data_IF_406851063778
#
_entry.id   IF_406851063778
#
_cell.length_a   1.000
_cell.length_b   1.000
_cell.length_c   1.000
_cell.angle_alpha   90.00
_cell.angle_beta   90.00
_cell.angle_gamma   90.00
#
_symmetry.space_group_name_H-M   'P 1'
#
loop_
_entity.id
_entity.type
_entity.pdbx_description
1 polymer ?
#
# COMPACT_ATOMS: atom_id res chain seq x y z
N UNK A 1 -18.06 -6.16 22.11
CA UNK A 1 -18.30 -4.71 21.40
C UNK A 1 -20.10 -5.35 20.98
N UNK A 2 -20.75 -4.82 20.84
CA UNK A 2 -22.03 -5.00 20.39
C UNK A 2 -22.55 -3.83 18.91
N UNK A 3 -23.55 -4.03 18.18
CA UNK A 3 -23.91 -3.49 17.05
C UNK A 3 -25.58 -3.31 17.33
N UNK A 4 -26.20 -2.00 17.43
CA UNK A 4 -27.77 -1.83 17.14
C UNK A 4 -27.70 -1.95 15.95
N UNK A 5 -29.45 -2.36 15.81
CA UNK A 5 -29.96 -2.13 14.35
C UNK A 5 -30.90 -0.80 14.66
N UNK A 6 -30.60 0.03 13.70
CA UNK A 6 -30.62 1.51 13.85
C UNK A 6 -32.61 1.42 12.91
N UNK A 7 -33.13 2.22 14.23
CA UNK A 7 -34.75 2.51 13.35
C UNK A 7 -34.72 3.82 12.53
N UNK A 8 -35.11 3.56 11.46
CA UNK A 8 -35.03 4.74 10.13
C UNK A 8 -35.78 5.98 11.01
N UNK A 9 -36.78 5.57 11.28
CA UNK A 9 -37.49 6.99 12.06
C UNK A 9 -36.69 7.40 13.22
N UNK A 10 -36.01 6.61 13.48
CA UNK A 10 -34.89 7.69 14.80
C UNK A 10 -33.42 8.30 13.80
N UNK A 11 -33.47 8.77 12.55
CA UNK A 11 -32.61 8.95 11.73
C UNK A 11 -33.24 10.72 11.78
N UNK A 12 -32.13 11.67 11.59
CA UNK A 12 -32.67 12.91 11.34
C UNK A 12 -33.24 12.71 9.59
N UNK A 13 -34.45 13.75 9.42
CA UNK A 13 -34.61 13.89 8.03
C UNK A 13 -34.07 14.11 6.91
N UNK A 14 -33.57 13.35 6.25
CA UNK A 14 -32.53 13.33 4.86
C UNK A 14 -31.21 12.43 5.43
N UNK A 15 -31.34 11.99 6.67
CA UNK A 15 -29.78 11.51 6.55
C UNK A 15 -29.73 10.19 6.59
N UNK A 16 -29.12 9.48 5.29
CA UNK A 16 -28.66 8.21 4.76
C UNK A 16 -27.25 7.96 5.19
N UNK A 17 -27.20 7.39 6.44
CA UNK A 17 -25.93 6.50 6.78
C UNK A 17 -25.23 5.68 5.91
N UNK A 18 -23.98 6.08 5.33
CA UNK A 18 -22.78 4.91 4.87
C UNK A 18 -22.19 3.93 5.53
N UNK A 19 -22.03 2.70 4.86
CA UNK A 19 -21.45 1.71 5.82
C UNK A 19 -19.54 1.83 5.36
N UNK A 20 -18.99 1.94 6.79
CA UNK A 20 -17.67 2.25 6.62
C UNK A 20 -17.07 1.26 5.83
N UNK A 21 -17.43 0.09 4.96
CA UNK A 21 -16.55 -0.66 4.34
C UNK A 21 -16.62 -0.49 3.25
N UNK A 22 -18.25 -0.71 2.56
CA UNK A 22 -18.64 -0.95 1.18
C UNK A 22 -19.22 0.44 1.24
N UNK A 23 -19.63 1.26 1.36
CA UNK A 23 -20.60 2.50 0.91
C UNK A 23 -21.92 2.53 1.16
N UNK A 24 -22.61 1.34 0.80
CA UNK A 24 -23.76 0.93 1.11
C UNK A 24 -24.53 1.55 1.95
N UNK A 25 -25.53 1.51 1.93
CA UNK A 25 -27.08 2.22 2.85
C UNK A 25 -26.53 1.48 4.47
N UNK A 26 -26.27 2.25 5.69
CA UNK A 26 -26.21 0.99 6.35
C UNK A 26 -27.21 0.64 7.76
N UNK A 27 -27.43 -0.27 8.32
CA UNK A 27 -28.29 -0.81 9.43
C UNK A 27 -27.95 -0.96 10.71
N UNK A 28 -26.82 -1.11 11.00
CA UNK A 28 -26.27 -0.74 11.89
C UNK A 28 -25.61 0.30 12.46
N UNK A 29 -25.57 0.66 14.12
CA UNK A 29 -24.92 1.53 14.35
C UNK A 29 -23.78 0.80 15.37
N UNK A 30 -22.48 1.13 15.28
CA UNK A 30 -21.63 0.74 16.55
C UNK A 30 -22.69 1.53 17.77
N UNK A 31 -21.88 0.85 19.16
CA UNK A 31 -22.32 1.38 20.14
C UNK A 31 -21.22 1.94 21.12
N UNK A 32 -20.08 1.94 20.68
CA UNK A 32 -18.61 2.49 20.96
C UNK A 32 -18.20 3.39 20.40
N UNK A 33 -18.85 3.62 19.13
CA UNK A 33 -18.21 3.92 18.17
C UNK A 33 -18.89 4.93 17.19
N UNK A 34 -18.90 6.04 16.16
CA UNK A 34 -20.06 6.68 15.50
C UNK A 34 -19.94 6.23 14.20
N UNK A 35 -19.36 4.84 14.18
CA UNK A 35 -19.10 4.33 13.03
C UNK A 35 -20.39 3.20 12.18
N UNK A 36 -20.86 3.06 11.05
CA UNK A 36 -21.85 2.84 10.74
C UNK A 36 -21.55 1.49 9.42
N UNK A 37 -22.57 0.49 10.21
CA UNK A 37 -22.56 -0.30 8.88
C UNK A 37 -24.09 -1.23 8.11
N UNK A 38 -23.27 -1.75 7.09
CA UNK A 38 -24.88 -2.46 6.99
C UNK A 38 -25.05 -4.08 7.16
N UNK A 39 -23.71 -4.52 7.56
CA UNK A 39 -24.31 -5.86 8.13
C UNK A 39 -23.71 -5.84 9.63
N UNK A 40 -23.71 -7.04 10.39
CA UNK A 40 -22.91 -7.64 11.42
C UNK A 40 -21.87 -7.85 11.27
N UNK A 41 -21.63 -8.88 9.97
CA UNK A 41 -20.45 -9.22 9.10
C UNK A 41 -19.43 -7.67 9.17
N UNK A 42 -19.77 -6.48 8.31
CA UNK A 42 -18.95 -5.67 8.20
C UNK A 42 -18.48 -4.99 9.64
N UNK A 43 -19.32 -5.37 10.33
CA UNK A 43 -18.80 -4.60 12.15
C UNK A 43 -17.95 -5.71 11.88
N UNK A 44 -18.07 -6.72 12.24
CA UNK A 44 -17.07 -7.65 13.15
C UNK A 44 -15.63 -7.32 12.18
N UNK A 45 -15.66 -8.04 10.72
CA UNK A 45 -14.37 -7.54 10.10
C UNK A 45 -13.85 -6.08 10.43
N UNK A 46 -14.61 -5.10 10.11
CA UNK A 46 -13.77 -3.78 11.21
C UNK A 46 -13.25 -3.47 12.67
N UNK A 47 -14.34 -4.38 13.38
CA UNK A 47 -13.70 -4.53 15.05
C UNK A 47 -12.68 -5.27 14.67
N UNK A 48 -12.40 -6.56 14.43
CA UNK A 48 -11.13 -7.22 14.40
C UNK A 48 -10.14 -7.16 13.55
N UNK A 49 -10.00 -6.38 12.09
CA UNK A 49 -9.00 -5.80 11.05
C UNK A 49 -8.69 -4.46 11.84
N UNK A 50 -8.93 -3.26 12.54
CA UNK A 50 -8.57 -2.35 13.42
C UNK A 50 -9.55 -1.65 14.07
N UNK A 51 -10.71 -1.28 13.84
CA UNK A 51 -11.43 -0.30 14.30
C UNK A 51 -11.49 -0.70 16.12
N UNK A 52 -11.20 -1.68 16.78
CA UNK A 52 -10.80 -1.89 18.15
C UNK A 52 -9.70 -1.17 18.86
N UNK A 53 -8.55 -0.84 17.52
CA UNK A 53 -7.53 0.05 17.98
C UNK A 53 -7.37 1.00 18.06
N UNK A 54 -8.42 1.94 17.07
CA UNK A 54 -8.91 3.48 16.78
C UNK A 54 -10.03 3.82 17.25
N UNK A 55 -10.91 3.14 17.28
CA UNK A 55 -12.13 3.52 17.96
C UNK A 55 -11.91 4.86 19.00
N UNK A 56 -10.89 5.02 20.07
CA UNK A 56 -11.08 5.97 20.65
C UNK A 56 -10.31 7.53 20.06
N UNK A 57 -9.65 7.24 19.01
CA UNK A 57 -8.91 8.42 18.44
C UNK A 57 -10.17 9.16 17.68
N UNK A 58 -10.96 8.22 16.79
CA UNK A 58 -12.41 8.20 16.04
C UNK A 58 -12.86 9.36 16.28
N UNK A 59 -13.41 8.97 18.11
CA UNK A 59 -14.08 9.25 19.05
C UNK A 59 -13.66 11.14 19.04
N UNK A 60 -12.13 11.10 19.57
CA UNK A 60 -11.83 12.29 19.62
C UNK A 60 -11.53 13.39 18.78
N UNK A 61 -11.31 12.42 17.10
CA UNK A 61 -11.09 13.33 15.84
C UNK A 61 -12.57 14.00 15.91
N UNK A 62 -13.78 13.76 15.99
CA UNK A 62 -15.30 14.42 15.65
C UNK A 62 -15.83 15.42 16.54
N UNK A 63 -15.16 15.23 17.77
CA UNK A 63 -15.33 15.86 18.75
C UNK A 63 -14.87 17.16 18.38
N UNK A 64 -14.01 17.16 17.96
CA UNK A 64 -13.01 18.60 17.69
C UNK A 64 -12.87 19.04 16.37
N UNK A 65 -14.15 17.90 16.02
CA UNK A 65 -14.66 18.89 14.48
C UNK A 65 -15.27 20.15 14.69
N UNK A 66 -15.24 20.85 15.43
CA UNK A 66 -16.07 22.80 15.23
C UNK A 66 -15.05 23.16 16.23
N UNK A 67 -14.54 24.27 15.32
CA UNK A 67 -13.12 25.63 15.91
C UNK A 67 -13.93 25.93 17.16
N UNK A 68 -14.56 26.16 17.77
CA UNK A 68 -15.17 27.39 18.48
C UNK A 68 -13.99 28.30 19.28
N UNK A 69 -13.67 29.34 19.18
CA UNK A 69 -12.36 29.56 20.04
C UNK A 69 -11.46 31.56 19.33
N UNK A 70 -10.71 31.70 19.97
CA UNK A 70 -9.73 32.38 19.29
C UNK A 70 -9.07 31.89 18.52
N UNK A 71 -8.11 32.75 17.58
CA UNK A 71 -7.70 31.96 16.14
C UNK A 71 -6.77 31.14 17.48
N UNK A 72 -5.91 31.15 18.73
CA UNK A 72 -4.70 30.63 18.93
C UNK A 72 -5.19 29.43 19.28
N UNK A 73 -6.43 29.54 19.85
CA UNK A 73 -7.16 28.12 20.53
C UNK A 73 -7.56 27.08 19.12
N UNK A 74 -7.95 27.70 18.21
CA UNK A 74 -8.37 26.94 16.67
C UNK A 74 -7.05 26.26 16.13
N UNK A 75 -5.91 27.18 16.04
CA UNK A 75 -4.25 26.40 15.74
C UNK A 75 -4.25 25.15 16.69
N UNK A 76 -4.12 25.54 18.10
CA UNK A 76 -3.91 24.43 18.83
C UNK A 76 -4.77 23.43 18.81
N UNK A 77 -6.24 22.99 18.35
CA UNK A 77 -6.87 22.14 18.32
C UNK A 77 -6.49 21.97 16.79
N UNK A 78 -6.27 22.50 15.30
CA UNK A 78 -6.24 21.88 14.35
C UNK A 78 -4.59 21.11 14.59
N UNK A 79 -4.09 21.74 15.37
CA UNK A 79 -2.79 20.39 15.71
C UNK A 79 -2.92 19.52 16.23
N UNK A 80 -3.94 19.51 17.20
CA UNK A 80 -4.46 18.44 18.13
C UNK A 80 -5.46 17.11 16.86
N UNK A 81 -6.11 18.04 16.38
CA UNK A 81 -6.94 16.92 14.69
C UNK A 81 -5.61 15.96 14.18
N UNK A 82 -4.62 16.97 13.82
CA UNK A 82 -3.62 16.71 13.11
C UNK A 82 -2.61 15.47 13.51
N UNK A 83 -2.84 15.28 14.71
CA UNK A 83 -1.59 14.60 15.53
C UNK A 83 -2.82 13.44 15.69
N UNK A 84 -4.06 13.78 16.12
CA UNK A 84 -5.09 12.74 16.02
C UNK A 84 -4.91 12.03 14.82
N UNK A 85 -5.14 12.34 14.08
CA UNK A 85 -5.25 11.93 12.13
C UNK A 85 -4.31 11.11 12.55
N UNK A 86 -2.95 11.44 12.21
CA UNK A 86 -1.41 11.10 12.27
C UNK A 86 -1.65 9.46 13.13
N UNK A 87 -2.13 9.16 13.82
CA UNK A 87 -2.42 8.51 14.99
C UNK A 87 -3.11 7.13 14.40
N UNK A 88 -4.48 7.82 14.08
CA UNK A 88 -5.28 6.73 12.92
C UNK A 88 -4.82 6.27 11.75
N UNK A 89 -4.29 7.43 11.09
CA UNK A 89 -3.10 6.87 9.80
C UNK A 89 -1.98 5.58 10.36
N UNK A 90 -1.01 5.99 10.64
CA UNK A 90 -0.57 4.79 11.14
C UNK A 90 -0.83 3.61 11.77
N UNK A 91 -1.68 3.75 13.02
CA UNK A 91 -2.23 2.40 13.31
C UNK A 91 -3.06 1.73 12.12
N UNK A 92 -4.02 2.22 11.40
CA UNK A 92 -4.13 1.62 10.18
C UNK A 92 -3.75 1.20 9.06
N UNK A 93 -2.14 1.82 8.88
CA UNK A 93 -1.55 1.40 7.64
C UNK A 93 -0.56 0.09 8.30
N UNK A 94 -0.48 0.19 9.85
CA UNK A 94 0.27 -1.16 10.63
C UNK A 94 -0.17 -2.21 10.14
N UNK A 95 -2.04 -1.46 10.96
CA UNK A 95 -2.79 -3.07 11.38
C UNK A 95 -2.98 -3.37 9.56
N UNK A 96 -3.37 -2.92 8.63
CA UNK A 96 -3.24 -3.16 7.11
C UNK A 96 -2.39 -4.47 6.83
N UNK A 97 -0.95 -3.60 6.85
CA UNK A 97 0.25 -4.14 6.45
C UNK A 97 0.41 -5.74 7.19
N UNK A 98 0.03 -5.68 8.52
CA UNK A 98 0.60 -6.97 9.65
C UNK A 98 -0.47 -8.24 8.85
N UNK A 99 -2.03 -8.09 8.40
CA UNK A 99 -2.74 -8.37 8.09
C UNK A 99 -2.58 -9.34 6.31
N UNK A 100 -2.11 -8.25 5.31
CA UNK A 100 -1.61 -8.77 4.40
C UNK A 100 -0.85 -9.49 4.33
N UNK A 101 0.51 -9.27 5.08
CA UNK A 101 1.89 -9.95 5.43
C UNK A 101 1.39 -11.46 5.85
N UNK A 102 -0.02 -11.85 6.72
CA UNK A 102 -0.89 -12.94 7.01
C UNK A 102 -1.57 -13.94 5.92
N UNK A 103 -1.68 -13.01 4.77
CA UNK A 103 -2.46 -13.17 3.90
C UNK A 103 -4.01 -13.02 4.33
N UNK A 104 -4.01 -12.91 5.39
CA UNK A 104 -5.94 -12.68 5.10
C UNK A 104 -6.25 -11.06 5.14
N UNK A 105 -6.29 -10.65 3.56
CA UNK A 105 -7.21 -9.58 3.04
C UNK A 105 -8.37 -9.29 3.41
N UNK A 106 -9.72 -10.48 3.93
CA UNK A 106 -10.70 -9.69 4.51
C UNK A 106 -10.40 -8.70 6.04
N UNK A 107 -9.23 -9.02 6.73
CA UNK A 107 -9.58 -8.32 8.00
C UNK A 107 -8.70 -6.76 7.34
N UNK A 108 -7.81 -7.19 6.37
CA UNK A 108 -6.97 -6.00 5.82
C UNK A 108 -7.71 -4.58 5.17
N UNK A 109 -9.11 -5.13 4.96
CA UNK A 109 -9.35 -4.30 3.73
C UNK A 109 -9.66 -3.21 5.16
N UNK A 110 -10.46 -2.90 6.29
CA UNK A 110 -10.83 -2.59 7.05
C UNK A 110 -9.25 -1.05 7.38
N UNK A 111 -8.48 -1.47 7.58
CA UNK A 111 -7.28 -0.97 7.95
C UNK A 111 -6.81 0.03 7.34
N UNK A 112 -6.93 -0.31 6.02
CA UNK A 112 -6.58 0.50 4.70
C UNK A 112 -7.78 1.58 4.12
N UNK A 113 -8.65 0.99 4.29
CA UNK A 113 -10.36 2.29 3.85
C UNK A 113 -9.65 2.94 5.27
N UNK A 114 -9.49 3.00 6.51
CA UNK A 114 -9.40 3.88 6.97
C UNK A 114 -8.04 4.79 7.37
N UNK A 115 -7.49 4.21 6.67
CA UNK A 115 -5.68 5.14 6.21
C UNK A 115 -6.03 5.66 5.07
N UNK A 116 -6.60 5.15 4.32
CA UNK A 116 -7.23 6.17 2.99
C UNK A 116 -8.14 7.35 3.14
N UNK A 117 -9.07 6.78 3.99
CA UNK A 117 -10.13 8.36 4.51
C UNK A 117 -9.20 9.19 4.99
N UNK A 118 -8.29 8.94 6.09
CA UNK A 118 -7.80 9.45 6.73
C UNK A 118 -6.51 10.02 6.43
N UNK A 119 -5.91 9.94 5.00
CA UNK A 119 -4.46 10.52 4.52
C UNK A 119 -5.41 11.65 3.79
N UNK A 120 -7.06 11.54 2.76
CA UNK A 120 -7.77 12.38 2.24
C UNK A 120 -7.55 13.23 3.24
N UNK A 121 -7.91 13.01 4.66
CA UNK A 121 -9.02 14.06 5.13
C UNK A 121 -7.32 15.02 5.84
N UNK A 122 -6.13 14.30 6.43
CA UNK A 122 -5.06 15.32 6.43
C UNK A 122 -4.10 16.25 5.21
N UNK A 123 -4.36 15.30 3.69
CA UNK A 123 -3.67 16.16 2.98
C UNK A 123 -4.34 16.50 1.48
N UNK A 124 -5.61 16.14 1.42
CA UNK A 124 -6.77 16.87 0.53
C UNK A 124 -6.52 15.51 -0.36
N UNK A 125 -7.23 15.54 -1.27
CA UNK A 125 -7.40 14.96 -2.19
C UNK A 125 -6.62 14.61 -3.72
N UNK A 126 -6.28 15.88 -3.74
CA UNK A 126 -4.98 15.81 -4.50
C UNK A 126 -3.75 15.67 -4.00
N UNK A 127 -3.55 15.62 -3.04
CA UNK A 127 -2.07 15.18 -2.64
C UNK A 127 -1.46 13.69 -2.86
N UNK A 128 0.05 14.03 -3.19
CA UNK A 128 0.42 12.76 -3.55
C UNK A 128 0.91 12.06 -2.13
N UNK A 129 0.70 12.28 -0.94
CA UNK A 129 1.11 11.60 0.19
C UNK A 129 -0.14 10.73 0.37
N UNK A 130 -1.22 10.85 -0.34
CA UNK A 130 -2.57 9.95 -0.07
C UNK A 130 -2.12 8.31 -0.92
N UNK A 131 -1.53 8.62 -1.72
CA UNK A 131 -1.15 7.61 -2.93
C UNK A 131 -0.57 5.94 -2.30
N UNK A 132 0.24 6.31 -0.88
CA UNK A 132 0.66 4.59 -0.41
C UNK A 132 -0.48 4.20 0.08
N UNK A 133 -1.20 4.79 0.87
CA UNK A 133 -2.68 4.43 1.56
C UNK A 133 -3.39 3.66 0.45
N UNK A 134 -4.04 4.30 -0.90
CA UNK A 134 -4.58 3.92 -2.10
C UNK A 134 -3.97 2.97 -2.39
N UNK A 135 -2.74 2.53 -3.38
CA UNK A 135 -2.05 1.56 -3.33
C UNK A 135 -1.86 0.01 -2.95
N UNK A 136 -2.27 0.26 -0.86
CA UNK A 136 -2.05 -0.80 -0.01
C UNK A 136 -3.28 -1.13 -0.12
N UNK A 137 -4.26 -0.29 -0.36
CA UNK A 137 -6.27 -0.86 -0.15
C UNK A 137 -6.29 -1.42 -2.23
N UNK A 138 -5.56 -1.48 -3.11
CA UNK A 138 -5.62 -1.83 -3.82
C UNK A 138 -5.09 -3.49 -4.17
N UNK A 139 -3.76 -3.39 -3.44
CA UNK A 139 -3.18 -4.35 -2.87
C UNK A 139 -4.12 -5.37 -2.51
N UNK A 140 -4.66 -5.25 -1.42
CA UNK A 140 -5.61 -5.49 -0.53
C UNK A 140 -7.24 -6.49 -1.38
N UNK A 141 -7.73 -5.30 -2.77
CA UNK A 141 -8.51 -5.83 -3.75
C UNK A 141 -8.06 -6.85 -4.59
N UNK A 142 -7.06 -6.52 -4.84
CA UNK A 142 -6.42 -7.71 -5.47
C UNK A 142 -5.94 -9.24 -4.97
N UNK A 143 -5.69 -9.12 -3.81
CA UNK A 143 -5.73 -10.56 -2.48
C UNK A 143 -7.14 -10.77 -2.78
N UNK A 144 -8.17 -10.21 -2.64
CA UNK A 144 -9.48 -10.19 -2.63
C UNK A 144 -10.02 -10.44 -3.85
N UNK A 145 -9.42 -10.83 -4.61
CA UNK A 145 -9.80 -11.02 -6.26
C UNK A 145 -11.29 -10.06 -6.90
N UNK A 146 -11.30 -9.05 -5.98
CA UNK A 146 -11.76 -7.38 -6.59
C UNK A 146 -11.31 -6.79 -8.15
N UNK A 147 -10.78 -7.54 -8.73
CA UNK A 147 -10.09 -6.98 -9.92
C UNK A 147 -10.42 -5.37 -10.57
N UNK A 148 -12.11 -5.45 -10.65
CA UNK A 148 -12.65 -4.41 -11.17
C UNK A 148 -12.61 -3.08 -10.30
N UNK A 149 -13.10 -2.76 -8.59
CA UNK A 149 -11.98 -2.14 -8.07
C UNK A 149 -10.86 -1.60 -7.64
N UNK A 150 -10.31 -2.88 -7.67
CA UNK A 150 -8.84 -2.69 -8.00
C UNK A 150 -8.41 -1.65 -9.21
N UNK A 151 -8.43 -1.98 -10.03
CA UNK A 151 -8.12 -1.41 -11.52
C UNK A 151 -8.91 0.08 -11.60
N UNK A 152 -10.14 0.53 -11.55
CA UNK A 152 -10.43 1.65 -11.20
C UNK A 152 -9.72 2.85 -9.81
N UNK A 153 -9.47 2.00 -9.09
CA UNK A 153 -8.58 2.88 -7.85
C UNK A 153 -7.00 2.93 -8.18
N UNK A 154 -6.42 1.80 -9.09
CA UNK A 154 -5.06 2.00 -9.74
C UNK A 154 -4.98 3.04 -10.66
N UNK A 155 -5.49 3.01 -11.75
CA UNK A 155 -6.43 4.07 -12.19
C UNK A 155 -5.84 5.23 -11.46
N UNK A 156 -6.98 5.76 -10.91
CA UNK A 156 -6.74 6.98 -10.10
C UNK A 156 -5.53 7.42 -9.41
N UNK A 157 -4.75 6.35 -8.68
CA UNK A 157 -3.44 6.65 -8.31
C UNK A 157 -2.86 6.63 -9.30
N UNK A 158 -2.67 5.81 -10.38
CA UNK A 158 -1.69 6.14 -11.69
C UNK A 158 -1.57 8.02 -12.49
N UNK A 159 -3.05 8.11 -11.79
CA UNK A 159 -2.73 9.84 -12.70
C UNK A 159 -2.09 10.56 -11.30
N UNK A 160 -2.44 10.52 -10.07
CA UNK A 160 -1.43 11.26 -9.23
C UNK A 160 0.18 10.70 -8.83
N UNK A 161 0.10 9.96 -9.34
CA UNK A 161 1.50 9.15 -9.11
C UNK A 161 2.48 9.56 -10.14
N UNK A 162 2.05 10.34 -11.69
CA UNK A 162 2.65 10.48 -12.62
C UNK A 162 3.11 11.84 -11.86
N UNK A 163 2.69 12.58 -11.11
CA UNK A 163 3.34 13.93 -10.39
C UNK A 163 4.53 14.17 -9.82
N UNK A 164 5.13 12.65 -9.54
CA UNK A 164 6.55 12.07 -8.95
C UNK A 164 7.18 12.36 -10.41
N UNK A 165 7.10 12.36 -11.51
CA UNK A 165 7.44 12.12 -12.67
C UNK A 165 7.98 10.62 -13.02
N UNK A 166 8.26 10.49 -14.33
CA UNK A 166 7.95 9.34 -15.27
C UNK A 166 9.16 8.17 -14.15
N UNK A 167 10.41 8.66 -14.15
CA UNK A 167 11.23 7.82 -13.76
C UNK A 167 11.31 7.46 -11.91
N UNK A 168 10.36 8.26 -11.16
CA UNK A 168 10.64 8.22 -9.86
C UNK A 168 10.33 6.64 -9.31
N UNK A 169 11.02 5.92 -8.42
CA UNK A 169 10.59 4.85 -8.02
C UNK A 169 9.39 4.43 -6.93
N UNK A 170 9.09 5.79 -6.56
CA UNK A 170 7.75 5.59 -5.81
C UNK A 170 6.39 5.57 -6.49
N UNK A 171 6.28 5.48 -7.95
CA UNK A 171 5.23 4.74 -9.08
C UNK A 171 5.73 3.08 -9.04
N UNK A 172 6.49 2.82 -9.08
CA UNK A 172 6.96 1.41 -9.10
C UNK A 172 5.61 0.16 -8.40
N UNK A 173 5.29 0.56 -6.98
CA UNK A 173 4.56 -0.16 -6.61
C UNK A 173 2.93 0.10 -7.54
N UNK A 174 2.70 0.67 -7.76
CA UNK A 174 1.49 1.19 -8.58
C UNK A 174 1.72 0.52 -10.18
N UNK A 175 2.61 0.62 -10.55
CA UNK A 175 2.77 0.09 -11.65
C UNK A 175 2.99 -1.41 -11.89
N UNK A 176 2.94 -2.56 -10.57
CA UNK A 176 3.34 -3.72 -10.33
C UNK A 176 2.05 -3.95 -9.94
N UNK A 177 0.94 -3.53 -8.95
CA UNK A 177 -0.15 -3.86 -8.68
C UNK A 177 -1.00 -3.62 -10.28
N UNK A 178 -0.90 -2.96 -11.14
CA UNK A 178 -1.98 -2.74 -12.20
C UNK A 178 -1.36 -4.11 -12.94
N UNK A 179 -0.12 -4.22 -13.12
CA UNK A 179 0.37 -5.61 -13.57
C UNK A 179 -0.09 -6.96 -13.33
N UNK A 180 -0.41 -7.01 -11.98
CA UNK A 180 -1.07 -7.63 -11.68
C UNK A 180 -2.57 -7.97 -11.65
N UNK A 181 -3.32 -7.02 -12.15
CA UNK A 181 -4.47 -6.85 -12.57
C UNK A 181 -4.53 -7.08 -14.01
N UNK A 182 -3.95 -7.22 -14.78
CA UNK A 182 -3.85 -7.20 -16.01
C UNK A 182 -3.54 -8.81 -16.19
N UNK A 183 -2.24 -9.27 -15.41
CA UNK A 183 -1.94 -10.65 -15.63
C UNK A 183 -3.34 -11.74 -15.36
N UNK A 184 -4.18 -11.09 -13.71
CA UNK A 184 -5.54 -11.81 -13.49
C UNK A 184 -6.52 -12.13 -14.63
N UNK A 185 -6.32 -10.95 -15.84
CA UNK A 185 -7.77 -11.15 -16.63
C UNK A 185 -7.58 -11.89 -17.61
N UNK A 186 -6.54 -12.26 -17.64
CA UNK A 186 -6.12 -13.20 -19.20
C UNK A 186 -6.29 -12.92 -20.28
N UNK A 187 -6.43 -12.28 -20.88
CA UNK A 187 -6.95 -11.33 -22.09
C UNK A 187 -5.52 -11.22 -22.95
N UNK A 188 -5.90 -11.23 -24.31
CA UNK A 188 -4.23 -11.16 -24.99
C UNK A 188 -4.08 -9.71 -25.35
N UNK A 189 -4.82 -8.67 -24.82
CA UNK A 189 -4.44 -7.46 -24.64
C UNK A 189 -4.11 -6.73 -23.50
N UNK A 190 -4.42 -7.35 -22.27
CA UNK A 190 -3.64 -7.08 -20.96
C UNK A 190 -2.81 -7.92 -20.88
N UNK A 191 -1.85 -8.98 -21.83
CA UNK A 191 -1.21 -9.71 -21.66
C UNK A 191 0.05 -8.76 -21.90
N UNK A 192 -0.20 -8.26 -23.19
CA UNK A 192 1.07 -7.02 -24.16
C UNK A 192 1.15 -5.64 -23.08
N UNK A 193 -0.14 -5.10 -22.14
CA UNK A 193 -0.65 -4.71 -21.48
C UNK A 193 0.45 -4.54 -20.03
N UNK A 194 0.43 -6.14 -19.37
CA UNK A 194 1.08 -6.21 -18.30
C UNK A 194 3.17 -6.24 -18.44
N UNK A 195 3.41 -7.13 -19.46
CA UNK A 195 4.88 -7.18 -20.17
C UNK A 195 5.12 -5.94 -20.08
N UNK A 196 4.89 -4.74 -21.02
CA UNK A 196 4.62 -3.42 -20.73
C UNK A 196 5.28 -2.61 -20.05
N UNK A 197 4.17 -2.69 -18.90
CA UNK A 197 4.20 -2.61 -17.52
C UNK A 197 5.52 -2.66 -16.83
N UNK A 198 6.12 -4.02 -16.80
CA UNK A 198 6.79 -5.12 -16.28
C UNK A 198 8.20 -4.58 -16.63
N UNK A 199 8.37 -4.02 -18.35
CA UNK A 199 9.53 -3.60 -18.75
C UNK A 199 9.58 -2.57 -18.03
N UNK A 200 8.25 -1.33 -18.03
CA UNK A 200 8.51 -0.36 -17.43
C UNK A 200 9.08 -0.22 -16.09
N UNK A 201 9.00 -1.02 -14.99
CA UNK A 201 9.37 -0.91 -13.43
C UNK A 201 11.08 -1.57 -13.76
N UNK A 202 11.33 -2.35 -14.58
CA UNK A 202 12.92 -2.69 -14.78
C UNK A 202 13.34 -1.44 -15.21
N UNK A 203 12.99 -0.54 -16.05
CA UNK A 203 13.52 0.55 -16.40
C UNK A 203 13.41 1.57 -15.63
N UNK A 204 12.76 1.88 -14.79
CA UNK A 204 12.86 2.97 -13.69
C UNK A 204 13.33 2.22 -12.41
N UNK A 205 13.76 1.17 -12.18
CA UNK A 205 14.70 0.30 -10.92
C UNK A 205 15.77 0.81 -11.53
N UNK A 206 16.39 0.54 -12.74
CA UNK A 206 17.20 0.75 -13.83
C UNK A 206 18.32 1.79 -13.56
N UNK A 207 17.34 3.38 -13.92
CA UNK A 207 17.39 4.24 -13.81
C UNK A 207 17.32 4.94 -12.24
N UNK A 208 16.62 4.43 -11.74
CA UNK A 208 16.91 5.27 -10.46
C UNK A 208 18.33 4.73 -9.74
N UNK A 209 18.57 3.55 -10.00
CA UNK A 209 20.25 3.21 -9.60
C UNK A 209 21.44 3.89 -10.33
N UNK A 210 21.03 3.51 -11.40
CA UNK A 210 22.03 4.44 -12.20
C UNK A 210 22.15 6.14 -12.05
N UNK A 211 20.96 7.08 -11.77
CA UNK A 211 21.36 8.48 -10.88
C UNK A 211 21.95 8.27 -9.97
N UNK A 212 22.09 7.40 -9.09
CA UNK A 212 22.75 7.53 -7.69
C UNK A 212 24.38 6.68 -7.82
N UNK A 213 24.41 6.45 -8.85
CA UNK A 213 25.82 5.12 -9.12
C UNK A 213 26.54 7.19 -9.51
N UNK A 214 26.17 8.03 -10.41
CA UNK A 214 27.12 8.98 -10.93
C UNK A 214 27.80 10.16 -9.48
N UNK A 215 27.13 9.83 -8.76
CA UNK A 215 28.03 10.51 -7.52
C UNK A 215 28.90 10.04 -6.63
N UNK A 216 29.35 8.17 -6.77
CA UNK A 216 30.11 7.33 -6.21
C UNK A 216 30.74 6.52 -6.85
N UNK A 217 31.37 7.14 -7.91
CA UNK A 217 31.56 6.16 -9.31
C UNK A 217 33.07 5.88 -8.77
N UNK A 218 33.18 4.32 -8.31
CA UNK A 218 34.10 3.29 -7.49
C UNK A 218 34.00 3.11 -6.42
N UNK A 219 33.43 3.59 -5.58
CA UNK A 219 32.93 3.21 -3.87
C UNK A 219 31.88 1.60 -3.86
N UNK A 220 32.28 1.02 -3.28
CA UNK A 220 32.06 -0.18 -2.82
C UNK A 220 30.17 -0.45 -2.60
N UNK A 221 29.68 0.91 -2.03
CA UNK A 221 28.52 1.08 -1.98
C UNK A 221 27.54 1.37 -3.10
N UNK A 222 28.36 1.59 -4.49
CA UNK A 222 27.68 1.91 -5.98
C UNK A 222 27.48 0.27 -5.95
N UNK A 223 27.93 -0.58 -5.80
CA UNK A 223 28.31 -1.70 -6.54
C UNK A 223 27.11 -2.50 -6.22
N UNK A 224 27.23 -2.22 -4.49
CA UNK A 224 26.14 -2.84 -3.74
C UNK A 224 24.61 -2.24 -4.42
N UNK A 225 24.41 -1.29 -4.70
CA UNK A 225 22.93 -0.47 -5.10
C UNK A 225 22.69 -1.38 -6.75
N UNK A 226 23.98 -1.16 -7.41
CA UNK A 226 23.79 -2.23 -8.92
C UNK A 226 23.42 -3.42 -8.71
N UNK A 227 24.09 -4.44 -7.89
CA UNK A 227 23.81 -5.49 -7.41
C UNK A 227 22.13 -5.27 -6.88
N UNK A 228 21.65 -4.96 -5.94
CA UNK A 228 20.45 -4.54 -5.60
C UNK A 228 19.38 -4.36 -6.67
N UNK A 229 19.67 -3.84 -7.83
CA UNK A 229 18.52 -3.34 -9.08
C UNK A 229 18.62 -4.63 -9.92
N UNK A 230 20.09 -5.53 -10.02
CA UNK A 230 19.68 -6.49 -11.24
C UNK A 230 19.15 -7.95 -10.70
N UNK A 231 19.65 -7.68 -9.08
CA UNK A 231 18.89 -8.84 -8.26
C UNK A 231 17.08 -8.62 -8.06
N UNK A 232 16.69 -7.19 -8.36
CA UNK A 232 14.99 -6.83 -8.74
C UNK A 232 14.69 -7.40 -9.92
N UNK A 233 15.28 -6.71 -10.72
CA UNK A 233 14.85 -6.79 -12.37
C UNK A 233 14.87 -8.40 -12.59
N UNK A 234 15.98 -9.01 -12.06
CA UNK A 234 16.25 -10.62 -12.17
C UNK A 234 14.42 -11.24 -11.72
N UNK A 235 14.39 -10.95 -10.62
CA UNK A 235 13.66 -11.65 -10.10
C UNK A 235 11.84 -10.92 -10.50
N UNK A 236 11.72 -9.65 -11.03
CA UNK A 236 10.92 -9.11 -12.03
C UNK A 236 10.48 -10.26 -13.33
N UNK A 237 11.66 -10.62 -14.05
CA UNK A 237 11.41 -11.32 -15.31
C UNK A 237 11.25 -12.52 -15.14
N UNK A 238 11.87 -13.32 -13.71
CA UNK A 238 11.43 -14.58 -13.27
C UNK A 238 9.85 -14.75 -13.32
N UNK A 239 9.30 -13.88 -12.24
CA UNK A 239 7.74 -13.54 -12.31
C UNK A 239 6.95 -13.05 -13.60
N UNK A 240 7.50 -12.85 -14.62
CA UNK A 240 6.65 -12.59 -15.90
C UNK A 240 6.93 -13.64 -16.86
N UNK A 241 7.93 -15.20 -16.51
CA UNK A 241 8.23 -16.24 -17.34
C UNK A 241 9.04 -16.03 -18.48
N UNK A 242 10.10 -15.12 -18.65
CA UNK A 242 10.92 -14.48 -19.22
C UNK A 242 12.33 -14.92 -18.44
N UNK A 243 12.57 -16.42 -18.89
CA UNK A 243 13.70 -17.07 -18.27
C UNK A 243 15.27 -16.99 -18.72
N UNK A 244 14.72 -16.24 -19.72
CA UNK A 244 16.14 -16.13 -20.72
C UNK A 244 16.99 -14.60 -20.06
N UNK A 245 15.58 -13.65 -20.05
CA UNK A 245 16.41 -12.29 -19.49
C UNK A 245 16.75 -12.64 -17.65
N UNK A 246 15.61 -13.28 -17.01
CA UNK A 246 16.18 -13.11 -15.56
C UNK A 246 17.21 -14.23 -15.43
N UNK A 247 17.89 -14.92 -16.19
CA UNK A 247 18.99 -15.60 -16.27
C UNK A 247 20.46 -14.63 -16.30
N UNK A 248 20.38 -13.75 -17.14
CA UNK A 248 20.85 -12.56 -17.79
C UNK A 248 21.18 -11.90 -16.35
N UNK A 249 20.09 -11.29 -15.97
CA UNK A 249 20.58 -10.34 -14.80
C UNK A 249 20.61 -11.04 -13.66
N UNK A 250 20.72 -12.46 -13.49
CA UNK A 250 21.11 -13.07 -12.16
C UNK A 250 22.32 -13.44 -12.33
N UNK A 251 23.24 -13.74 -13.43
CA UNK A 251 24.31 -14.17 -13.55
C UNK A 251 25.24 -12.53 -13.50
N UNK A 252 24.91 -11.51 -14.20
CA UNK A 252 25.55 -9.84 -13.76
C UNK A 252 25.09 -10.15 -12.76
N UNK A 253 24.09 -9.73 -11.91
CA UNK A 253 24.16 -10.17 -10.06
C UNK A 253 25.50 -10.74 -9.64
N UNK A 254 24.96 -12.23 -10.21
CA UNK A 254 26.76 -13.02 -9.34
C UNK A 254 28.01 -12.20 -9.67
N UNK A 255 28.17 -11.90 -11.23
CA UNK A 255 29.19 -11.10 -11.18
C UNK A 255 29.91 -9.90 -10.16
N UNK A 256 28.87 -8.97 -9.67
CA UNK A 256 28.88 -7.95 -9.46
C UNK A 256 29.22 -8.72 -7.79
N UNK A 257 28.13 -9.56 -7.34
CA UNK A 257 27.73 -9.80 -5.73
C UNK A 257 29.71 -10.58 -5.62
N UNK A 258 30.23 -11.19 -6.66
CA UNK A 258 31.87 -11.48 -6.72
C UNK A 258 32.90 -10.55 -5.75
N UNK A 259 32.59 -8.93 -6.92
CA UNK A 259 33.22 -8.38 -6.93
C UNK A 259 33.55 -7.36 -5.22
N UNK A 260 32.59 -7.51 -4.50
CA UNK A 260 32.07 -7.04 -3.37
C UNK A 260 32.64 -7.68 -2.43
N UNK A 261 32.63 -8.63 -2.11
CA UNK A 261 33.18 -10.25 -0.84
C UNK A 261 31.80 -10.43 -0.06
N UNK A 262 31.71 -11.66 0.69
CA UNK A 262 30.95 -11.70 1.57
C UNK A 262 30.46 -11.38 2.77
N UNK A 263 31.17 -10.13 3.30
CA UNK A 263 31.25 -9.16 4.57
C UNK A 263 29.90 -8.78 4.65
N UNK A 264 29.63 -7.74 3.19
CA UNK A 264 28.90 -6.62 3.78
C UNK A 264 27.13 -7.08 3.28
N UNK A 265 26.69 -8.07 3.31
CA UNK A 265 25.52 -8.46 2.37
C UNK A 265 24.58 -9.04 3.89
N UNK A 266 24.95 -9.41 4.83
CA UNK A 266 23.93 -9.50 5.99
C UNK A 266 23.64 -8.02 5.94
N UNK A 267 24.01 -6.88 5.80
CA UNK A 267 22.92 -5.86 6.42
C UNK A 267 21.95 -4.88 4.94
N UNK A 268 22.67 -5.82 3.48
CA UNK A 268 21.74 -5.26 2.30
C UNK A 268 20.82 -6.13 2.15
N UNK A 269 20.44 -7.07 2.45
CA UNK A 269 19.21 -8.26 2.38
C UNK A 269 18.29 -7.10 3.69
N UNK A 270 18.59 -6.47 4.49
CA UNK A 270 17.62 -5.89 5.14
C UNK A 270 17.40 -4.85 4.55
N UNK A 271 17.85 -3.79 3.76
CA UNK A 271 17.78 -2.57 3.06
C UNK A 271 16.64 -3.10 1.41
N UNK A 272 17.31 -3.93 1.41
CA UNK A 272 15.95 -4.83 0.17
C UNK A 272 14.81 -5.31 0.74
N UNK A 273 14.51 -5.29 2.22
CA UNK A 273 13.67 -5.53 3.09
C UNK A 273 12.60 -4.28 3.64
N UNK A 274 13.36 -2.96 3.59
CA UNK A 274 13.35 -2.02 3.48
C UNK A 274 12.64 -1.30 3.16
N UNK A 275 13.01 -1.26 1.66
CA UNK A 275 12.68 -0.58 0.14
C UNK A 275 11.53 -1.46 -0.57
N UNK A 276 11.18 -2.78 -0.46
CA UNK A 276 9.92 -3.65 -0.38
C UNK A 276 9.68 -3.54 0.56
N UNK A 277 9.72 -3.65 1.77
CA UNK A 277 8.72 -3.60 3.17
C UNK A 277 7.96 -2.10 3.36
N UNK A 278 8.43 -1.15 2.72
CA UNK A 278 7.90 -0.01 3.35
C UNK A 278 6.39 0.01 1.82
N UNK A 279 6.41 -0.60 1.01
CA UNK A 279 5.61 -0.07 -0.26
C UNK A 279 5.12 -2.21 -0.36
N UNK A 280 5.87 -2.90 -0.33
CA UNK A 280 5.10 -4.31 -0.72
C UNK A 280 5.27 -5.65 0.56
N UNK A 281 4.56 -5.27 1.29
CA UNK A 281 4.99 -6.38 2.18
C UNK A 281 4.77 -7.29 1.95
N UNK A 282 3.84 -7.42 0.74
CA UNK A 282 3.42 -8.88 -0.38
C UNK A 282 4.32 -9.02 -1.26
N UNK A 283 5.18 -7.97 -1.90
CA UNK A 283 6.12 -8.80 -2.98
C UNK A 283 7.47 -9.84 -2.16
N UNK A 284 7.75 -8.89 -1.62
CA UNK A 284 8.75 -10.15 -1.09
C UNK A 284 8.69 -11.20 0.10
N UNK A 285 7.54 -11.04 0.69
CA UNK A 285 7.30 -12.02 1.90
C UNK A 285 7.16 -13.32 1.54
N UNK A 286 6.50 -12.91 -0.08
CA UNK A 286 5.96 -14.46 -0.46
C UNK A 286 6.98 -14.55 -1.76
N UNK A 287 7.69 -14.01 -2.58
CA UNK A 287 8.78 -14.19 -3.22
C UNK A 287 10.26 -14.86 -1.88
N UNK A 288 10.32 -14.58 -0.99
CA UNK A 288 11.17 -15.52 -0.02
C UNK A 288 10.66 -16.77 0.63
N UNK A 289 9.35 -16.27 0.82
CA UNK A 289 9.15 -18.04 1.30
C UNK A 289 8.61 -18.96 -0.17
N UNK A 290 9.06 -18.72 -1.33
CA UNK A 290 8.85 -19.91 -2.64
C UNK A 290 10.35 -19.90 -3.02
N UNK A 291 11.52 -19.10 -2.81
CA UNK A 291 12.32 -19.92 -2.94
C UNK A 291 12.96 -21.26 -1.84
N UNK A 292 12.92 -22.41 -1.88
CA UNK A 292 12.94 -23.37 -1.73
C UNK A 292 14.48 -23.81 -2.49
N UNK A 293 15.85 -23.42 -1.57
CA UNK A 293 16.98 -24.09 -1.99
C UNK A 293 17.69 -23.32 -3.88
N UNK A 294 17.89 -22.25 -2.99
CA UNK A 294 19.10 -21.99 -4.52
C UNK A 294 20.25 -21.94 -3.70
N UNK A 295 20.71 -23.43 -2.79
CA UNK A 295 22.24 -23.44 -2.41
C UNK A 295 22.29 -24.86 -3.19
N UNK A 296 23.18 -24.62 -4.32
CA UNK A 296 23.45 -25.90 -5.09
C UNK A 296 24.47 -24.97 -6.48
#
# INVERSE_FOLDING_TARGET
MRVKRVSRLALPKGAKPKCELCAEPAEYKCTACLSWFCSVNHFRVAWEGVLHLIYRELNLLQETSNPVGSERERQEQDKMRKQVANAILNTSTSAAQTWVVQGNFKLAVAGALYAARTAEMLFGVDSTEIVPSQILLAEIYLGLQQLHSAEELLNMVYFTACEFGPTNFRIVPSFFNMAEVFKKKEDSVSRNACEALYCKICEIIMASFEHKLCGAAGDQFGQMLESMALCATGLIYAHVQELEKARDYTQKFSIVKAGIGTGYWSGGMCTLRFLCGQYTAGMLGNAFLFAPDFEA
#
